data_IF_835961094807
#
_entry.id   IF_835961094807
#
_cell.length_a   1.000
_cell.length_b   1.000
_cell.length_c   1.000
_cell.angle_alpha   90.00
_cell.angle_beta   90.00
_cell.angle_gamma   90.00
#
_symmetry.space_group_name_H-M   'P 1'
#
loop_
_entity.id
_entity.type
_entity.pdbx_description
1 polymer ?
#
# COMPACT_ATOMS: atom_id res chain seq x y z
N UNK A 1 -5.07 0.10 -10.11
CA UNK A 1 -4.99 1.11 -9.40
C UNK A 1 -5.06 0.77 -8.13
N UNK A 2 -4.17 0.01 -7.09
CA UNK A 2 -4.84 -0.40 -5.57
C UNK A 2 -5.28 1.08 -4.44
N UNK A 3 -6.76 0.80 -4.13
CA UNK A 3 -6.57 1.90 -2.93
C UNK A 3 -5.94 1.08 -1.41
N UNK A 4 -4.73 1.62 -1.26
CA UNK A 4 -4.92 1.25 0.42
C UNK A 4 -5.59 1.94 1.42
N UNK A 5 -7.02 1.49 1.06
CA UNK A 5 -8.03 1.91 2.24
C UNK A 5 -7.77 1.44 3.61
N UNK A 6 -7.36 0.47 3.92
CA UNK A 6 -7.27 -0.17 5.34
C UNK A 6 -5.89 0.07 5.43
N UNK A 7 -5.21 0.84 5.53
CA UNK A 7 -4.14 1.50 5.60
C UNK A 7 -2.90 1.01 6.19
N UNK A 8 -2.48 0.35 5.39
CA UNK A 8 -1.33 -0.63 5.24
C UNK A 8 -0.14 -0.10 5.03
N UNK A 9 0.94 -0.52 5.46
CA UNK A 9 1.70 0.54 5.91
C UNK A 9 2.86 0.28 4.50
N UNK A 10 3.19 -1.39 4.08
CA UNK A 10 3.70 -0.77 3.06
C UNK A 10 2.85 -1.54 2.03
N UNK A 11 1.93 -1.22 1.80
CA UNK A 11 0.94 -1.35 0.48
C UNK A 11 1.40 -3.34 0.32
N UNK A 12 0.44 -3.70 -0.76
CA UNK A 12 0.36 -5.55 -0.67
C UNK A 12 1.77 -6.26 -1.00
N UNK A 13 2.00 -7.17 -0.17
CA UNK A 13 3.18 -7.72 -0.40
C UNK A 13 3.31 -8.66 -1.50
N UNK A 14 2.21 -9.11 -1.99
CA UNK A 14 2.07 -9.78 -3.14
C UNK A 14 2.76 -9.27 -4.49
N UNK A 15 2.61 -8.02 -4.42
CA UNK A 15 2.79 -7.33 -5.63
C UNK A 15 4.62 -6.42 -5.88
N UNK A 16 5.04 -6.28 -5.03
CA UNK A 16 6.15 -6.02 -4.66
C UNK A 16 6.71 -5.85 -3.71
N UNK A 17 8.10 -5.10 -3.60
CA UNK A 17 8.55 -4.05 -2.35
C UNK A 17 8.59 -2.99 -2.78
N UNK A 18 8.25 -2.59 -3.43
CA UNK A 18 7.75 -0.81 -4.08
C UNK A 18 6.44 -0.60 -4.19
N UNK A 19 5.45 0.35 -3.35
CA UNK A 19 4.67 1.00 -3.66
C UNK A 19 4.48 2.26 -3.88
N UNK A 20 3.41 2.66 -5.06
CA UNK A 20 3.58 4.01 -4.90
C UNK A 20 1.83 4.85 -4.33
N UNK A 21 2.11 5.92 -3.85
CA UNK A 21 1.07 6.78 -3.10
C UNK A 21 0.81 7.78 -4.24
N UNK A 22 -0.40 7.77 -4.76
CA UNK A 22 -0.90 8.52 -5.58
C UNK A 22 -2.05 9.95 -5.62
N UNK A 23 -1.67 10.91 -5.77
CA UNK A 23 -2.33 11.82 -5.86
C UNK A 23 -3.70 11.81 -6.35
N UNK A 24 -4.87 12.49 -5.09
CA UNK A 24 -6.31 12.25 -5.24
C UNK A 24 -6.79 12.33 -6.70
N UNK A 25 -5.51 13.71 -7.47
CA UNK A 25 -6.10 14.20 -9.10
C UNK A 25 -5.91 13.15 -10.38
N UNK A 26 -5.12 12.10 -10.27
CA UNK A 26 -5.17 11.13 -10.88
C UNK A 26 -6.62 10.45 -10.63
N UNK A 27 -7.39 10.32 -9.72
CA UNK A 27 -8.53 9.66 -9.66
C UNK A 27 -9.70 10.90 -10.36
N UNK A 28 -9.52 11.83 -10.54
CA UNK A 28 -10.68 13.20 -10.50
C UNK A 28 -11.66 12.66 -11.62
N UNK A 29 -10.74 11.70 -12.70
CA UNK A 29 -11.64 11.74 -13.92
C UNK A 29 -12.17 10.25 -13.93
N UNK A 30 -11.97 9.10 -12.49
CA UNK A 30 -12.68 7.81 -12.45
C UNK A 30 -13.77 7.59 -12.20
N UNK A 31 -14.75 7.24 -13.30
CA UNK A 31 -15.70 6.50 -12.51
C UNK A 31 -16.36 5.26 -11.53
N UNK A 32 -15.40 4.44 -11.34
CA UNK A 32 -15.65 3.76 -10.48
C UNK A 32 -14.55 3.07 -9.76
N UNK A 33 -14.46 2.42 -8.93
CA UNK A 33 -13.28 1.66 -8.00
C UNK A 33 -14.42 0.44 -7.99
N UNK A 34 -13.14 -1.05 -7.65
CA UNK A 34 -14.42 -2.10 -7.46
C UNK A 34 -13.32 -2.98 -6.39
N UNK A 35 -14.15 -3.78 -5.74
CA UNK A 35 -13.91 -4.09 -4.12
C UNK A 35 -12.44 -5.29 -4.63
N UNK A 36 -12.64 -5.74 -6.12
CA UNK A 36 -11.99 -7.04 -6.42
C UNK A 36 -11.42 -6.47 -7.21
N UNK A 37 -9.72 -7.11 -7.43
CA UNK A 37 -8.92 -7.45 -8.83
C UNK A 37 -10.19 -7.41 -10.21
N UNK A 38 -9.74 -6.77 -10.70
CA UNK A 38 -10.51 -6.60 -12.28
C UNK A 38 -10.00 -7.84 -13.14
N UNK A 39 -8.68 -8.35 -12.90
CA UNK A 39 -8.12 -9.28 -13.05
C UNK A 39 -8.71 -10.33 -12.85
N UNK A 40 -8.57 -10.87 -11.74
CA UNK A 40 -9.66 -12.33 -11.36
C UNK A 40 -10.81 -12.25 -11.97
N UNK A 41 -11.89 -10.85 -11.92
CA UNK A 41 -12.95 -10.90 -12.55
C UNK A 41 -13.23 -11.11 -13.86
N UNK A 42 -11.71 -10.47 -14.74
CA UNK A 42 -11.94 -10.65 -15.86
C UNK A 42 -11.64 -12.22 -16.30
N UNK A 43 -10.85 -12.99 -15.83
CA UNK A 43 -9.92 -13.99 -15.89
C UNK A 43 -11.58 -14.87 -15.21
N UNK A 44 -12.46 -14.78 -14.75
CA UNK A 44 -13.10 -16.01 -14.20
C UNK A 44 -14.83 -15.46 -14.24
N UNK A 45 -14.90 -14.54 -14.81
CA UNK A 45 -16.63 -13.95 -15.03
C UNK A 45 -16.52 -13.38 -16.50
N UNK A 46 -15.60 -13.13 -17.30
CA UNK A 46 -15.64 -12.51 -18.66
C UNK A 46 -15.85 -13.84 -19.48
N UNK A 47 -16.92 -14.06 -20.26
CA UNK A 47 -17.28 -14.99 -20.63
C UNK A 47 -16.62 -15.31 -22.07
N UNK A 48 -16.40 -13.62 -22.93
CA UNK A 48 -15.50 -13.94 -23.86
C UNK A 48 -14.24 -14.26 -23.56
N UNK A 49 -13.70 -13.66 -22.57
CA UNK A 49 -12.15 -13.93 -22.04
C UNK A 49 -12.50 -15.59 -22.01
N UNK A 50 -13.03 -16.10 -21.22
CA UNK A 50 -13.55 -17.61 -21.01
C UNK A 50 -13.10 -18.36 -22.40
N UNK A 51 -13.86 -18.31 -23.13
CA UNK A 51 -13.71 -18.80 -24.53
C UNK A 51 -12.52 -18.61 -25.42
N UNK A 52 -11.75 -18.05 -25.09
CA UNK A 52 -10.09 -17.61 -25.88
C UNK A 52 -9.32 -18.86 -25.38
N UNK A 53 -9.27 -19.12 -26.35
CA UNK A 53 -8.06 -20.36 -26.82
C UNK A 53 -7.43 -20.13 -25.97
N UNK A 54 -6.24 -20.83 -25.25
CA UNK A 54 -5.62 -20.26 -23.98
C UNK A 54 -5.56 -19.72 -22.44
N UNK A 55 -7.08 -19.63 -22.59
CA UNK A 55 -6.93 -18.99 -21.04
C UNK A 55 -7.17 -20.14 -19.91
N UNK A 56 -6.35 -19.93 -19.24
CA UNK A 56 -6.20 -20.74 -17.85
C UNK A 56 -7.50 -21.01 -17.11
N UNK A 57 -8.21 -22.12 -18.06
CA UNK A 57 -9.75 -22.35 -17.18
C UNK A 57 -9.20 -22.66 -15.71
N UNK A 58 -8.40 -23.19 -15.19
CA UNK A 58 -7.72 -23.76 -13.71
C UNK A 58 -8.12 -22.87 -12.75
N UNK A 59 -7.74 -21.82 -12.63
CA UNK A 59 -7.83 -20.89 -11.54
C UNK A 59 -9.30 -20.54 -10.72
N UNK A 60 -10.08 -20.42 -12.32
CA UNK A 60 -11.55 -19.76 -12.04
C UNK A 60 -12.43 -20.74 -11.30
N UNK A 61 -12.14 -22.20 -12.00
CA UNK A 61 -13.03 -23.22 -11.53
C UNK A 61 -13.61 -23.52 -9.36
N UNK A 62 -11.92 -22.91 -9.35
CA UNK A 62 -12.12 -22.56 -7.77
C UNK A 62 -12.74 -21.60 -6.88
N UNK A 63 -12.10 -20.25 -7.83
CA UNK A 63 -12.85 -18.74 -7.73
C UNK A 63 -13.78 -18.48 -8.15
N UNK A 64 -14.47 -19.15 -8.84
CA UNK A 64 -15.69 -18.03 -9.84
C UNK A 64 -16.92 -18.74 -8.52
N UNK A 65 -16.86 -20.04 -8.07
CA UNK A 65 -18.34 -20.12 -6.65
C UNK A 65 -18.23 -18.93 -6.07
N UNK A 66 -16.60 -18.41 -5.77
CA UNK A 66 -16.79 -17.03 -4.90
C UNK A 66 -16.60 -15.76 -5.37
N UNK A 67 -17.04 -15.71 -6.33
CA UNK A 67 -17.59 -14.56 -7.02
C UNK A 67 -18.38 -14.23 -7.78
N UNK A 68 -19.31 -13.32 -7.42
CA UNK A 68 -20.52 -12.75 -7.63
C UNK A 68 -20.42 -12.18 -9.49
N UNK A 69 -20.42 -13.27 -10.39
CA UNK A 69 -19.81 -13.09 -11.58
C UNK A 69 -21.36 -12.10 -12.40
N UNK A 70 -22.35 -12.81 -11.24
CA UNK A 70 -23.79 -11.60 -11.68
C UNK A 70 -23.34 -10.44 -11.37
N UNK A 71 -23.21 -9.25 -11.50
CA UNK A 71 -23.18 -7.94 -11.27
C UNK A 71 -23.85 -7.90 -9.93
N UNK A 72 -23.87 -7.56 -8.83
CA UNK A 72 -24.44 -7.22 -7.94
C UNK A 72 -25.08 -6.12 -8.62
N UNK A 73 -26.01 -5.03 -7.82
CA UNK A 73 -26.45 -3.93 -8.22
C UNK A 73 -25.08 -2.97 -7.34
N UNK A 74 -24.56 -1.93 -8.36
CA UNK A 74 -23.73 -1.26 -7.90
C UNK A 74 -24.38 -0.40 -6.80
N UNK A 75 -23.57 -0.20 -5.58
CA UNK A 75 -23.75 0.64 -4.08
C UNK A 75 -23.32 2.13 -4.85
N UNK A 76 -24.42 2.73 -5.50
CA UNK A 76 -23.95 3.94 -4.90
C UNK A 76 -23.41 4.62 -3.85
N UNK A 77 -21.61 5.54 -4.36
CA UNK A 77 -21.40 6.22 -3.57
C UNK A 77 -22.21 7.27 -3.28
N UNK A 78 -20.99 7.63 -1.98
CA UNK A 78 -21.70 9.24 -0.89
C UNK A 78 -21.44 10.36 -1.84
N UNK A 79 -22.16 11.30 -2.42
CA UNK A 79 -22.15 11.94 -2.82
C UNK A 79 -21.04 13.45 -1.70
N UNK A 80 -19.69 13.84 -2.60
CA UNK A 80 -19.31 14.57 -1.58
C UNK A 80 -17.75 14.13 -1.35
N UNK A 81 -18.15 12.55 -0.93
CA UNK A 81 -17.14 11.78 -0.53
C UNK A 81 -16.58 10.61 -1.20
N UNK A 82 -17.79 10.11 -2.25
CA UNK A 82 -16.87 8.86 -3.34
C UNK A 82 -18.42 9.44 -4.40
N UNK A 83 -18.18 10.06 -5.48
CA UNK A 83 -19.01 10.23 -6.88
C UNK A 83 -18.73 8.36 -7.34
N UNK A 84 -18.75 7.77 -7.04
CA UNK A 84 -18.77 6.45 -7.40
C UNK A 84 -19.09 5.00 -7.46
N UNK A 85 -19.54 4.54 -8.47
CA UNK A 85 -20.49 3.26 -8.35
C UNK A 85 -19.57 2.30 -7.30
N UNK A 86 -19.99 1.46 -6.51
CA UNK A 86 -19.22 0.33 -5.36
C UNK A 86 -19.55 -0.77 -5.85
N UNK A 87 -18.90 -2.06 -6.83
CA UNK A 87 -19.09 -3.62 -6.85
C UNK A 87 -18.73 -3.87 -5.54
N UNK A 88 -19.78 -4.24 -4.84
CA UNK A 88 -19.73 -4.65 -3.47
C UNK A 88 -20.14 -6.34 -3.70
N UNK A 89 -18.78 -7.11 -3.54
CA UNK A 89 -18.72 -9.13 -4.13
C UNK A 89 -18.68 -9.29 -2.65
N UNK A 90 -19.72 -9.49 -1.91
CA UNK A 90 -20.55 -9.85 -0.61
C UNK A 90 -19.79 -11.43 -0.56
N UNK A 91 -19.82 -12.21 -1.71
CA UNK A 91 -19.35 -13.76 -1.82
C UNK A 91 -18.12 -13.98 -1.54
N UNK A 92 -17.24 -12.83 -2.15
CA UNK A 92 -15.74 -13.05 -2.24
C UNK A 92 -15.36 -12.66 -0.94
N UNK A 93 -15.74 -11.90 0.03
CA UNK A 93 -15.25 -11.06 1.70
C UNK A 93 -16.12 -11.95 2.33
N UNK A 94 -16.72 -12.87 2.14
CA UNK A 94 -17.78 -13.26 3.45
C UNK A 94 -18.61 -12.83 4.03
N UNK A 95 -19.02 -11.61 4.18
CA UNK A 95 -19.29 -10.51 5.29
C UNK A 95 -19.98 -9.36 4.27
N UNK A 96 -21.06 -8.96 4.25
CA UNK A 96 -21.82 -8.05 4.09
C UNK A 96 -20.98 -6.70 4.19
N UNK A 97 -19.99 -6.31 5.20
CA UNK A 97 -19.71 -5.18 5.86
C UNK A 97 -18.15 -4.96 5.69
N UNK A 98 -17.87 -6.03 4.91
CA UNK A 98 -15.99 -5.89 4.63
C UNK A 98 -16.09 -4.33 3.91
N UNK A 99 -16.67 -4.22 2.32
CA UNK A 99 -16.26 -2.16 2.30
C UNK A 99 -17.06 -1.73 3.24
N UNK A 100 -18.33 -1.58 4.31
CA UNK A 100 -18.61 -0.67 5.04
C UNK A 100 -17.29 -0.61 6.06
N UNK A 101 -16.83 -1.68 6.44
CA UNK A 101 -15.56 -1.76 7.36
C UNK A 101 -14.53 -1.35 7.03
N UNK A 102 -13.98 -1.37 5.81
CA UNK A 102 -12.48 -0.18 5.26
C UNK A 102 -13.17 1.12 5.05
N UNK A 103 -14.75 1.64 4.75
CA UNK A 103 -15.00 2.97 4.43
C UNK A 103 -15.10 3.33 5.98
N UNK A 104 -15.71 3.03 7.23
CA UNK A 104 -15.57 3.21 8.36
C UNK A 104 -14.35 3.82 8.86
N UNK A 105 -13.39 2.85 8.64
CA UNK A 105 -11.62 3.43 9.06
C UNK A 105 -11.21 4.68 8.04
N UNK A 106 -12.00 4.90 6.99
CA UNK A 106 -11.41 6.24 6.42
C UNK A 106 -11.91 7.32 6.96
N UNK A 107 -13.21 7.56 8.16
CA UNK A 107 -13.53 8.23 8.74
C UNK A 107 -13.47 8.13 10.24
N UNK A 108 -12.18 7.46 10.65
CA UNK A 108 -11.25 7.46 11.83
C UNK A 108 -11.67 5.99 12.50
N UNK A 109 -12.60 5.05 12.24
CA UNK A 109 -12.63 4.12 12.98
C UNK A 109 -11.48 3.24 12.91
N UNK A 110 -10.48 3.91 13.84
CA UNK A 110 -8.97 3.37 13.89
C UNK A 110 -8.53 1.78 14.36
N UNK A 111 -10.15 0.97 14.89
CA UNK A 111 -9.57 0.19 15.77
C UNK A 111 -10.03 -1.46 15.39
N UNK A 112 -10.51 -1.20 14.23
CA UNK A 112 -10.70 -2.77 13.60
C UNK A 112 -9.38 -3.48 13.33
N UNK A 113 -9.50 -4.82 13.82
CA UNK A 113 -8.26 -5.95 13.14
C UNK A 113 -8.78 -5.86 11.62
N UNK A 114 -7.69 -5.89 10.75
CA UNK A 114 -7.61 -6.62 9.45
C UNK A 114 -7.24 -8.02 9.38
N UNK A 115 -8.15 -8.95 8.79
CA UNK A 115 -7.93 -10.56 8.10
C UNK A 115 -6.82 -10.41 6.92
N UNK A 116 -5.80 -11.21 7.08
CA UNK A 116 -4.80 -11.25 6.17
C UNK A 116 -5.52 -11.12 4.87
N UNK A 117 -6.41 -11.72 4.66
CA UNK A 117 -7.34 -11.51 3.27
C UNK A 117 -7.74 -10.70 3.00
N UNK A 118 -8.38 -9.46 3.50
CA UNK A 118 -8.87 -8.04 3.95
C UNK A 118 -7.26 -7.31 3.43
N UNK A 119 -5.77 -7.76 3.75
CA UNK A 119 -4.55 -6.87 3.60
C UNK A 119 -4.18 -7.87 2.11
N UNK A 120 -4.38 -8.73 1.85
CA UNK A 120 -3.72 -9.43 0.37
C UNK A 120 -4.95 -8.93 -0.70
N UNK A 121 -6.83 -8.13 -0.33
CA UNK A 121 -7.21 -7.84 -1.12
C UNK A 121 -7.61 -6.72 -1.21
N UNK A 122 -7.03 -5.72 -1.58
CA UNK A 122 -7.27 -4.59 -1.88
C UNK A 122 -8.45 -4.65 -2.35
N UNK A 123 -8.94 -3.55 -2.35
CA UNK A 123 -10.15 -2.60 -2.77
C UNK A 123 -9.42 -2.02 -4.28
N UNK A 124 -9.29 -2.47 -5.39
CA UNK A 124 -9.20 -2.16 -6.57
C UNK A 124 -9.66 -0.66 -7.44
N UNK A 125 -9.33 0.10 -7.29
CA UNK A 125 -10.01 1.58 -8.15
C UNK A 125 -9.81 0.78 -9.54
N UNK A 126 -10.78 0.48 -9.63
CA UNK A 126 -10.63 0.35 -11.22
C UNK A 126 -10.96 1.04 -12.11
N UNK A 127 -10.26 1.87 -12.37
CA UNK A 127 -10.26 3.05 -13.15
C UNK A 127 -10.41 2.92 -14.65
N UNK A 128 -11.86 2.66 -14.96
CA UNK A 128 -12.81 2.17 -16.41
C UNK A 128 -11.93 3.94 -17.02
N UNK A 129 -10.95 3.66 -17.46
CA UNK A 129 -10.51 4.67 -18.64
C UNK A 129 -8.77 4.52 -18.37
N UNK A 130 -7.69 5.31 -19.05
CA UNK A 130 -6.61 5.20 -19.30
C UNK A 130 -5.95 6.35 -18.65
N UNK A 131 -5.69 5.59 -17.29
CA UNK A 131 -4.86 7.04 -16.28
C UNK A 131 -3.63 7.52 -17.07
N UNK A 132 -3.58 8.56 -17.53
CA UNK A 132 -2.27 9.35 -18.68
C UNK A 132 -1.72 10.17 -17.02
N UNK A 133 -0.83 8.72 -16.72
CA UNK A 133 0.59 8.76 -15.57
C UNK A 133 1.21 10.04 -16.08
N UNK A 134 1.29 11.20 -15.73
CA UNK A 134 2.22 12.71 -15.43
C UNK A 134 3.08 12.79 -14.47
N UNK A 135 4.44 12.87 -14.15
CA UNK A 135 5.61 12.85 -13.41
C UNK A 135 5.07 13.36 -12.36
N UNK A 136 3.45 14.12 -12.03
CA UNK A 136 3.33 15.00 -10.57
C UNK A 136 2.13 14.02 -10.11
N UNK A 137 1.61 13.11 -10.51
CA UNK A 137 0.36 11.98 -10.25
C UNK A 137 0.80 11.29 -8.55
N UNK A 138 1.89 10.72 -8.47
CA UNK A 138 3.00 10.14 -7.83
C UNK A 138 3.31 10.92 -7.02
N UNK A 139 3.05 11.54 -5.47
CA UNK A 139 3.50 12.05 -4.16
C UNK A 139 4.22 11.02 -3.27
N UNK A 140 4.60 10.13 -3.18
CA UNK A 140 5.12 9.40 -2.51
C UNK A 140 5.44 7.52 -2.84
N UNK A 141 6.80 7.17 -3.00
CA UNK A 141 6.73 5.72 -2.97
C UNK A 141 6.91 5.17 -1.66
N UNK A 142 7.00 4.43 -1.39
CA UNK A 142 6.65 3.08 0.02
C UNK A 142 7.67 1.81 -0.30
N UNK A 143 8.86 2.06 -0.04
CA UNK A 143 9.97 1.04 0.10
C UNK A 143 9.56 -0.29 1.98
N UNK A 144 9.38 -1.49 1.14
CA UNK A 144 9.60 -2.35 2.30
C UNK A 144 11.07 -2.62 3.09
N UNK A 145 10.60 -2.19 4.12
CA UNK A 145 12.24 -1.76 4.84
C UNK A 145 12.96 -3.07 4.67
N UNK A 146 12.17 -4.43 5.17
CA UNK A 146 12.46 -5.71 5.31
C UNK A 146 13.77 -6.15 3.79
N UNK A 147 13.04 -6.02 2.92
CA UNK A 147 13.81 -6.51 1.62
C UNK A 147 14.61 -5.21 0.64
N UNK A 148 14.39 -4.30 1.31
CA UNK A 148 15.12 -3.13 0.12
C UNK A 148 15.93 -2.46 1.21
N UNK A 149 16.02 -1.94 2.49
CA UNK A 149 16.98 -0.96 3.50
C UNK A 149 18.11 -1.31 3.71
N UNK A 150 19.21 -0.67 3.17
CA UNK A 150 20.54 -1.23 2.74
C UNK A 150 21.42 -1.82 2.05
N UNK A 151 20.03 -1.86 0.85
CA UNK A 151 20.31 -2.78 -0.48
C UNK A 151 21.06 -1.85 -1.55
N UNK A 152 21.68 -2.46 -2.56
CA UNK A 152 21.69 -1.95 -3.75
C UNK A 152 20.05 -1.07 -4.42
N UNK A 153 19.19 -1.97 -4.42
CA UNK A 153 18.14 -2.09 -5.19
C UNK A 153 17.39 -0.66 -3.96
N UNK A 154 17.47 -1.06 -2.74
CA UNK A 154 16.95 0.48 -2.00
C UNK A 154 17.52 1.80 -2.06
N UNK A 155 19.21 1.82 -2.55
CA UNK A 155 19.35 2.60 -3.55
C UNK A 155 18.73 3.40 -4.54
N UNK A 156 19.06 2.92 -5.63
CA UNK A 156 18.29 3.17 -6.48
C UNK A 156 16.85 3.21 -6.53
N UNK A 157 15.96 3.02 -5.74
CA UNK A 157 14.93 3.44 -5.25
C UNK A 157 14.57 4.64 -4.52
N UNK A 158 15.85 5.07 -3.61
CA UNK A 158 16.22 6.54 -3.01
C UNK A 158 16.30 7.47 -4.31
N UNK A 159 17.22 6.95 -4.98
CA UNK A 159 18.13 7.94 -6.41
C UNK A 159 16.91 8.26 -7.20
N UNK A 160 16.10 6.90 -7.43
CA UNK A 160 14.82 6.84 -8.34
C UNK A 160 13.73 8.45 -7.54
N UNK A 161 13.56 8.24 -6.49
CA UNK A 161 12.54 9.38 -5.70
C UNK A 161 13.10 10.60 -5.65
N UNK A 162 14.57 10.57 -5.50
CA UNK A 162 15.39 11.95 -5.74
C UNK A 162 15.44 12.85 -7.19
N UNK A 163 15.63 11.87 -7.52
CA UNK A 163 15.50 11.98 -9.31
C UNK A 163 13.74 13.10 -10.02
N UNK A 164 13.35 12.23 -9.26
CA UNK A 164 11.53 12.87 -10.02
C UNK A 164 10.97 13.36 -8.89
N UNK A 165 11.41 13.76 -7.84
CA UNK A 165 10.89 14.68 -6.57
C UNK A 165 9.85 14.16 -6.23
N UNK A 166 9.83 12.60 -5.82
CA UNK A 166 9.13 12.04 -5.10
C UNK A 166 9.24 12.06 -3.93
N UNK A 167 8.63 11.74 -2.42
CA UNK A 167 8.57 11.61 -0.91
C UNK A 167 8.96 9.97 -1.04
N UNK A 168 10.26 9.39 -0.73
CA UNK A 168 10.08 8.48 0.05
C UNK A 168 10.14 7.90 1.07
N UNK A 169 9.43 7.00 1.82
CA UNK A 169 8.79 6.71 3.13
C UNK A 169 9.15 4.91 3.05
N UNK A 170 9.75 4.53 4.20
CA UNK A 170 10.09 3.04 4.24
C UNK A 170 8.90 2.79 5.25
N UNK A 171 8.61 1.20 4.82
CA UNK A 171 7.07 0.68 5.46
C UNK A 171 8.16 -0.42 5.96
N UNK A 172 7.92 -1.31 7.45
CA UNK A 172 8.48 -2.54 7.90
C UNK A 172 7.18 -3.66 6.91
N UNK A 173 6.31 -3.16 6.96
CA UNK A 173 5.15 -3.84 6.49
C UNK A 173 5.20 -4.89 6.60
N UNK A 174 3.96 -6.82 6.58
CA UNK A 174 4.02 -7.74 6.68
C UNK A 174 5.21 -8.67 6.72
N UNK A 175 6.70 -7.92 6.27
CA UNK A 175 8.08 -8.29 6.48
C UNK A 175 8.25 -9.19 7.94
N UNK A 176 7.05 -9.82 8.87
CA UNK A 176 7.24 -10.79 9.43
C UNK A 176 6.25 -11.85 9.54
N UNK A 177 5.73 -12.11 8.73
CA UNK A 177 4.80 -13.77 8.00
C UNK A 177 5.78 -13.90 7.01
N UNK A 178 5.96 -15.21 6.85
CA UNK A 178 6.23 -15.86 6.09
C UNK A 178 5.31 -15.95 5.11
N UNK A 179 4.73 -15.27 3.90
CA UNK A 179 4.19 -15.03 2.81
C UNK A 179 4.07 -16.62 2.11
N UNK A 180 4.83 -17.19 2.21
CA UNK A 180 5.17 -18.32 1.56
C UNK A 180 4.66 -19.63 2.02
N UNK A 181 4.57 -19.41 3.12
CA UNK A 181 3.46 -20.54 3.90
C UNK A 181 1.63 -20.50 4.21
N UNK A 182 1.48 -19.73 3.23
CA UNK A 182 -0.38 -18.89 3.20
C UNK A 182 -1.28 -20.09 3.26
N UNK A 183 -2.02 -20.62 4.23
CA UNK A 183 -3.14 -21.32 4.58
C UNK A 183 -3.97 -20.47 4.73
N UNK A 184 -4.87 -20.23 3.64
CA UNK A 184 -6.11 -19.32 3.43
C UNK A 184 -7.01 -18.99 4.95
N UNK A 185 -6.70 -19.55 5.67
CA UNK A 185 -8.01 -19.71 6.93
C UNK A 185 -7.68 -19.37 8.25
N UNK A 186 -6.14 -19.11 8.77
CA UNK A 186 -5.43 -19.25 10.03
C UNK A 186 -5.35 -18.03 10.33
N UNK A 187 -4.83 -17.08 9.49
CA UNK A 187 -3.74 -15.84 9.83
C UNK A 187 -4.75 -14.43 10.22
N UNK A 188 -5.14 -14.21 11.07
CA UNK A 188 -5.34 -12.54 11.12
C UNK A 188 -4.31 -11.92 11.92
N UNK A 189 -3.44 -11.51 10.94
CA UNK A 189 -2.51 -10.74 10.89
C UNK A 189 -2.43 -9.36 11.59
N UNK A 190 -2.70 -9.04 12.76
CA UNK A 190 -2.63 -7.79 13.19
C UNK A 190 -1.94 -7.10 12.79
N UNK A 191 -2.00 -6.36 11.88
CA UNK A 191 -1.33 -5.07 10.99
C UNK A 191 -2.19 -3.71 12.44
N UNK A 192 -0.82 -3.62 13.31
CA UNK A 192 -0.81 -1.96 13.35
C UNK A 192 -0.44 -1.47 12.87
N UNK A 193 -1.20 -0.64 12.51
CA UNK A 193 -1.00 0.61 11.58
C UNK A 193 0.25 1.24 12.19
N UNK A 194 1.54 0.83 11.28
CA UNK A 194 3.05 1.20 11.81
C UNK A 194 3.01 2.60 11.08
N UNK A 195 3.69 3.37 12.00
CA UNK A 195 3.95 4.77 11.13
C UNK A 195 5.42 4.19 9.77
N UNK A 196 5.04 5.02 8.90
CA UNK A 196 6.09 5.14 7.94
C UNK A 196 7.34 6.06 8.42
N UNK A 197 8.41 5.75 8.30
CA UNK A 197 9.42 6.25 8.31
C UNK A 197 9.57 6.89 6.97
N UNK A 198 9.83 8.53 6.88
CA UNK A 198 10.26 9.22 6.06
C UNK A 198 11.49 9.21 5.97
N UNK A 199 12.35 9.32 4.54
CA UNK A 199 13.34 9.08 4.51
C UNK A 199 14.77 10.38 4.47
N UNK A 200 15.24 10.08 5.66
CA UNK A 200 15.26 11.46 5.89
C UNK A 200 17.01 11.88 4.90
N UNK A 201 17.19 11.02 4.40
CA UNK A 201 18.31 11.29 2.87
C UNK A 201 17.90 11.72 1.59
N UNK A 202 16.49 12.16 1.46
CA UNK A 202 15.43 11.81 0.31
C UNK A 202 15.44 13.42 0.18
N UNK A 203 16.15 14.26 -0.90
CA UNK A 203 15.54 15.84 -1.26
C UNK A 203 14.43 16.47 -0.96
N UNK A 204 13.10 15.00 -1.98
CA UNK A 204 11.88 15.66 -1.79
C UNK A 204 11.36 16.03 -0.22
N UNK A 205 12.35 15.86 0.83
CA UNK A 205 11.87 16.33 2.18
C UNK A 205 11.32 18.01 2.12
N UNK A 206 12.08 18.75 0.81
CA UNK A 206 11.24 20.12 0.61
C UNK A 206 10.12 20.31 0.31
N UNK A 207 9.54 19.14 -0.32
CA UNK A 207 8.16 19.09 -0.74
C UNK A 207 6.74 18.84 0.76
N UNK A 208 7.89 18.66 1.74
CA UNK A 208 7.22 18.54 2.88
C UNK A 208 6.98 19.06 3.95
N UNK A 209 7.74 20.19 3.19
CA UNK A 209 8.06 21.80 4.81
C UNK A 209 8.82 20.81 5.71
N UNK A 210 9.32 20.10 5.75
CA UNK A 210 10.57 19.43 7.42
C UNK A 210 12.01 19.94 6.99
N UNK A 211 12.34 20.90 8.05
CA UNK A 211 13.39 20.82 7.91
C UNK A 211 14.41 19.82 9.37
N UNK A 212 15.01 19.02 8.36
CA UNK A 212 15.64 17.60 8.99
C UNK A 212 17.56 18.25 9.68
N UNK A 213 17.57 17.96 10.70
CA UNK A 213 19.08 18.55 12.04
C UNK A 213 20.23 17.31 10.87
N UNK A 214 21.23 18.24 10.71
CA UNK A 214 22.00 17.44 9.83
C UNK A 214 22.61 16.25 11.06
N UNK A 215 22.17 16.33 12.38
CA UNK A 215 22.60 15.01 13.21
C UNK A 215 21.71 13.58 13.18
N UNK A 216 20.74 14.56 12.77
CA UNK A 216 19.42 12.77 12.46
C UNK A 216 19.97 12.29 11.06
N UNK A 217 19.92 13.37 9.99
CA UNK A 217 20.69 12.83 8.60
C UNK A 217 21.77 11.75 9.16
N UNK A 218 22.30 12.05 9.20
CA UNK A 218 23.74 11.49 9.92
C UNK A 218 23.52 10.37 10.12
N UNK A 219 22.48 9.93 11.75
CA UNK A 219 21.94 9.02 12.50
C UNK A 219 21.19 8.19 11.22
N UNK A 220 20.74 8.39 10.24
CA UNK A 220 19.68 7.66 9.23
C UNK A 220 20.59 7.09 8.56
N UNK A 221 22.05 7.66 7.95
CA UNK A 221 22.55 7.23 7.59
C UNK A 221 23.87 6.51 7.71
N UNK A 222 24.23 6.42 8.94
CA UNK A 222 24.52 5.10 9.73
C UNK A 222 23.58 4.47 9.97
N UNK A 223 22.53 4.22 10.11
CA UNK A 223 21.59 2.95 9.82
C UNK A 223 21.85 2.20 8.89
N UNK A 224 21.12 2.93 7.80
CA UNK A 224 21.60 2.50 6.65
C UNK A 224 22.74 1.98 5.93
N UNK A 225 23.94 2.38 6.19
CA UNK A 225 25.69 1.95 5.73
C UNK A 225 25.83 0.68 7.09
N UNK A 226 24.95 0.25 7.75
CA UNK A 226 25.31 -0.56 9.02
C UNK A 226 24.57 -2.19 8.38
N UNK A 227 23.04 -1.62 7.80
CA UNK A 227 22.47 -2.80 7.54
C UNK A 227 22.67 -2.76 5.89
N UNK A 228 23.54 -2.26 5.14
CA UNK A 228 24.29 -2.54 3.88
C UNK A 228 25.27 -3.34 4.20
N UNK A 229 26.80 -3.32 5.27
CA UNK A 229 27.48 -4.38 5.49
C UNK A 229 27.22 -5.69 6.11
N UNK A 230 25.81 -5.71 6.92
CA UNK A 230 25.45 -6.18 7.25
C UNK A 230 24.76 -7.78 6.29
N UNK A 231 24.20 -7.17 5.20
CA UNK A 231 23.85 -7.96 4.62
C UNK A 231 24.76 -8.39 2.96
N UNK A 232 26.18 -7.34 2.69
CA UNK A 232 26.73 -7.97 2.22
C UNK A 232 27.66 -9.20 2.52
N UNK A 233 27.67 -9.00 4.03
CA UNK A 233 27.98 -10.52 4.72
C UNK A 233 27.19 -11.73 4.61
N UNK A 234 25.98 -11.62 4.93
CA UNK A 234 25.02 -12.22 5.31
C UNK A 234 24.07 -13.05 4.56
N UNK A 235 24.15 -12.05 3.20
CA UNK A 235 23.09 -12.14 2.12
C UNK A 235 21.52 -11.53 2.60
N UNK A 236 21.00 -12.16 3.49
CA UNK A 236 19.47 -11.83 3.89
C UNK A 236 19.78 -11.63 5.26
N UNK A 237 19.63 -10.77 6.08
CA UNK A 237 19.22 -10.49 7.26
C UNK A 237 17.89 -11.40 7.91
N UNK A 238 18.42 -12.27 8.89
CA UNK A 238 17.34 -12.31 9.96
C UNK A 238 16.08 -12.01 10.40
N UNK A 239 15.07 -11.83 10.57
CA UNK A 239 13.94 -11.18 10.65
C UNK A 239 13.83 -10.10 11.94
N UNK A 240 14.65 -11.26 12.91
CA UNK A 240 14.74 -10.53 14.42
C UNK A 240 15.96 -8.97 14.05
N UNK A 241 16.81 -9.45 13.58
CA UNK A 241 17.61 -8.19 13.19
C UNK A 241 16.97 -7.37 12.13
N UNK A 242 15.67 -7.14 11.33
CA UNK A 242 15.16 -6.65 10.54
C UNK A 242 14.45 -5.71 11.39
N UNK A 243 14.03 -6.35 12.35
CA UNK A 243 13.25 -5.46 13.59
C UNK A 243 13.82 -4.62 14.69
N UNK A 244 15.09 -4.94 14.94
CA UNK A 244 16.30 -4.05 15.43
C UNK A 244 16.48 -2.64 14.46
N UNK A 245 16.79 -2.78 13.58
CA UNK A 245 17.31 -1.81 12.52
C UNK A 245 15.97 -0.70 12.46
N UNK A 246 14.63 -1.60 11.85
CA UNK A 246 13.52 -0.95 12.00
C UNK A 246 13.64 -0.01 13.04
N UNK A 247 13.44 -0.45 14.30
CA UNK A 247 13.38 0.41 15.96
C UNK A 247 14.68 1.49 15.91
N UNK A 248 15.90 1.08 15.50
CA UNK A 248 16.69 2.23 15.38
C UNK A 248 16.55 3.22 14.54
N UNK A 249 16.08 2.87 13.22
CA UNK A 249 15.65 3.94 12.13
C UNK A 249 14.76 5.10 13.02
N UNK A 250 13.20 4.13 13.08
CA UNK A 250 12.13 4.79 14.28
C UNK A 250 12.71 5.93 15.30
N UNK A 251 13.44 5.33 16.20
CA UNK A 251 14.12 6.03 17.37
C UNK A 251 15.16 7.43 16.94
N UNK A 252 15.86 7.01 15.38
CA UNK A 252 16.76 8.09 15.14
C UNK A 252 15.81 9.28 14.06
N UNK A 253 15.11 9.22 13.81
CA UNK A 253 13.92 10.08 13.24
C UNK A 253 12.87 10.68 13.96
N UNK A 254 12.54 12.14 14.28
CA UNK A 254 12.09 12.75 14.59
C UNK A 254 10.93 12.45 14.99
N UNK A 255 9.81 12.07 15.33
CA UNK A 255 8.36 11.97 15.32
C UNK A 255 7.73 13.18 13.92
N UNK A 256 7.95 14.21 13.94
CA UNK A 256 7.72 14.67 12.33
C UNK A 256 8.02 13.49 10.89
N UNK A 257 8.95 12.57 11.00
CA UNK A 257 9.06 11.74 10.03
C UNK A 257 8.41 10.60 10.42
N UNK A 258 7.23 10.62 11.19
CA UNK A 258 6.27 9.32 11.47
C UNK A 258 5.15 9.46 10.64
N UNK A 259 5.48 9.14 9.47
CA UNK A 259 3.71 9.60 8.54
C UNK A 259 2.90 8.37 8.59
N UNK A 260 2.14 8.64 8.74
CA UNK A 260 0.65 7.48 8.64
C UNK A 260 0.04 7.84 7.35
N UNK A 261 -0.85 6.62 6.94
CA UNK A 261 -1.65 7.10 5.88
C UNK A 261 -2.60 8.20 5.97
N UNK A 262 -2.47 9.62 5.55
CA UNK A 262 -3.80 10.57 5.72
C UNK A 262 -5.14 10.14 5.72
N UNK A 263 -5.89 10.28 6.83
CA UNK A 263 -7.24 10.40 7.42
C UNK A 263 -8.06 11.27 6.65
N UNK A 264 -9.20 11.43 6.37
CA UNK A 264 -10.19 12.58 6.13
C UNK A 264 -10.14 14.14 7.49
N UNK A 265 -10.13 14.36 6.92
CA UNK A 265 -9.48 16.11 7.53
C UNK A 265 -8.06 16.35 8.55
N UNK A 266 -7.56 15.11 7.76
CA UNK A 266 -5.86 15.40 8.19
C UNK A 266 -5.35 16.57 7.93
N UNK A 267 -5.58 16.79 6.82
CA UNK A 267 -4.81 17.81 5.69
C UNK A 267 -5.82 18.74 4.75
N UNK A 268 -5.36 19.91 4.85
CA UNK A 268 -6.02 21.35 4.45
C UNK A 268 -6.10 20.85 2.75
N UNK A 269 -4.78 20.78 2.26
CA UNK A 269 -4.21 20.04 0.69
C UNK A 269 -4.42 18.68 0.56
N UNK A 270 -5.08 17.68 -0.26
CA UNK A 270 -4.99 16.61 0.07
C UNK A 270 -3.97 15.92 -1.57
N UNK A 271 -3.75 16.91 -2.35
CA UNK A 271 -2.73 16.70 -2.90
C UNK A 271 -1.42 16.70 -2.66
N UNK A 272 -0.82 17.57 -1.78
CA UNK A 272 0.74 17.53 -1.16
C UNK A 272 0.68 17.20 0.30
N UNK A 273 -0.51 16.41 0.75
CA UNK A 273 -0.22 15.68 2.10
C UNK A 273 0.15 15.05 1.94
N UNK A 274 1.33 14.19 2.90
CA UNK A 274 1.52 12.71 2.93
C UNK A 274 1.17 11.72 4.18
N UNK A 275 0.44 12.22 4.98
CA UNK A 275 -0.17 12.20 6.12
C UNK A 275 0.56 13.07 7.56
N UNK A 276 -0.01 12.71 8.68
CA UNK A 276 0.15 13.45 9.81
C UNK A 276 0.96 12.94 10.42
N UNK A 277 1.38 13.49 11.34
CA UNK A 277 2.30 12.90 12.85
C UNK A 277 0.82 12.52 13.45
N UNK A 278 0.86 11.39 14.68
CA UNK A 278 -0.09 11.46 15.55
C UNK A 278 0.19 11.63 16.74
#
# INVERSE_FOLDING_TARGET
VALNMLRVDAGNPLFGNVAAIFSPSLWQGAVAAAGIDSGIYTLCCNHTYLRTNGSAQVPCRRIAPTLLCRAGEPTPGVFGAMDHALLNNHLMYGAADSLLRVLSRWHGDGGANITLLESTYFIEANILGSPLYSERHVKALVGSFGPLFGTARGRLLQEYAARHSIALAWALGPALSNVSKMDDRTMAISFHPQARLLDATSPALDLVNVTIARSVKEAFVRIWDGASRERDALGQLPQGRVLELWEAAKRALPAALHVHLPAAGDCTDWHACLGLNA
#
